data_IF_115686473675
#
_entry.id   IF_115686473675
#
_cell.length_a   1.000
_cell.length_b   1.000
_cell.length_c   1.000
_cell.angle_alpha   90.00
_cell.angle_beta   90.00
_cell.angle_gamma   90.00
#
_symmetry.space_group_name_H-M   'P 1'
#
loop_
_entity.id
_entity.type
_entity.pdbx_description
1 polymer ?
#
# COMPACT_ATOMS: atom_id res chain seq x y z
N UNK A 1 41.18 -2.51 -1.83
CA UNK A 1 40.32 -1.37 -0.84
C UNK A 1 39.31 -1.38 -1.39
N UNK A 2 38.85 -2.12 -0.24
CA UNK A 2 36.89 -1.45 -0.28
C UNK A 2 36.81 -0.40 0.50
N UNK A 3 36.43 0.46 -0.25
CA UNK A 3 36.32 1.98 -0.08
C UNK A 3 34.83 1.84 0.79
N UNK A 4 34.92 2.51 2.21
CA UNK A 4 33.83 2.34 2.85
C UNK A 4 33.18 3.67 2.46
N UNK A 5 31.70 3.45 1.90
CA UNK A 5 30.91 4.51 1.21
C UNK A 5 30.14 5.24 2.50
N UNK A 6 30.21 6.35 2.98
CA UNK A 6 29.73 6.51 4.22
C UNK A 6 28.15 6.67 3.84
N UNK A 7 26.95 6.22 4.91
CA UNK A 7 26.03 5.93 4.94
C UNK A 7 25.24 7.34 4.26
N UNK A 8 24.52 7.16 3.68
CA UNK A 8 23.79 8.62 3.15
C UNK A 8 22.97 9.27 3.86
N UNK A 9 23.39 10.61 3.83
CA UNK A 9 22.63 11.71 4.81
C UNK A 9 21.03 11.97 4.58
N UNK A 10 20.27 11.45 6.17
CA UNK A 10 18.47 11.64 5.75
C UNK A 10 18.56 13.11 5.37
N UNK A 11 17.26 13.13 4.65
CA UNK A 11 17.00 14.68 4.28
C UNK A 11 16.65 15.42 5.55
N UNK A 12 16.62 16.84 5.02
CA UNK A 12 16.19 17.90 6.08
C UNK A 12 14.61 17.85 6.30
N UNK A 13 13.93 17.54 7.06
CA UNK A 13 12.19 17.68 7.07
C UNK A 13 11.52 16.85 7.79
N UNK A 14 10.37 17.22 7.92
CA UNK A 14 9.83 16.27 9.49
C UNK A 14 9.75 15.36 8.98
N UNK A 15 9.36 14.68 10.53
CA UNK A 15 8.74 13.15 10.33
C UNK A 15 7.58 12.87 10.37
N UNK A 16 7.53 11.61 9.28
CA UNK A 16 6.17 11.37 8.94
C UNK A 16 5.46 10.22 9.64
N UNK A 17 4.25 9.81 10.04
CA UNK A 17 2.87 8.87 10.02
C UNK A 17 2.64 8.27 8.78
N UNK A 18 2.65 6.99 8.38
CA UNK A 18 2.19 6.75 7.37
C UNK A 18 0.96 5.72 7.36
N UNK A 19 -0.37 5.48 8.09
CA UNK A 19 -1.49 4.62 7.74
C UNK A 19 -2.04 4.16 6.38
N UNK A 20 -1.85 2.74 6.31
CA UNK A 20 -2.32 2.14 5.18
C UNK A 20 -3.43 1.13 4.92
N UNK A 21 -4.46 2.26 4.07
CA UNK A 21 -5.97 1.51 3.96
C UNK A 21 -6.57 1.28 2.40
N UNK A 22 -7.98 1.12 2.89
CA UNK A 22 -8.19 0.21 1.32
C UNK A 22 -9.12 1.53 0.87
N UNK A 23 -9.73 2.38 1.37
CA UNK A 23 -10.16 3.41 1.21
C UNK A 23 -9.39 4.92 0.33
N UNK A 24 -8.21 5.45 1.14
CA UNK A 24 -6.93 5.71 0.67
C UNK A 24 -5.97 4.79 0.95
N UNK A 25 -5.07 4.98 -0.05
CA UNK A 25 -3.83 3.96 0.05
C UNK A 25 -3.21 4.24 1.07
N UNK A 26 -2.36 5.42 1.34
CA UNK A 26 -1.92 6.00 2.84
C UNK A 26 -2.77 7.38 2.93
N UNK A 27 -2.79 7.33 4.33
CA UNK A 27 -2.94 8.80 4.81
C UNK A 27 -1.72 8.82 5.49
N UNK A 28 -1.17 10.15 5.13
CA UNK A 28 0.38 10.77 5.96
C UNK A 28 -0.39 11.78 6.85
N UNK A 29 0.53 11.63 8.47
CA UNK A 29 0.74 12.81 8.98
C UNK A 29 1.96 13.64 9.24
N UNK A 30 2.10 14.48 9.22
CA UNK A 30 3.94 15.13 9.44
C UNK A 30 4.12 16.67 10.89
N UNK A 31 5.02 16.47 11.32
CA UNK A 31 5.21 17.07 12.50
C UNK A 31 4.48 18.68 12.20
N UNK A 32 4.41 18.91 10.91
CA UNK A 32 4.26 20.47 10.65
C UNK A 32 2.65 20.51 10.70
N UNK A 33 1.77 19.39 11.01
CA UNK A 33 0.40 19.20 11.25
C UNK A 33 -0.16 18.88 9.66
N UNK A 34 0.72 18.44 8.58
CA UNK A 34 0.22 18.55 7.45
C UNK A 34 -0.67 17.08 7.72
N UNK A 35 -1.73 16.94 6.68
CA UNK A 35 -2.58 15.60 6.92
C UNK A 35 -2.66 15.37 5.41
N UNK A 36 -2.18 14.40 4.74
CA UNK A 36 -2.30 14.31 3.19
C UNK A 36 -2.64 12.49 2.75
N UNK A 37 -4.05 12.50 2.19
CA UNK A 37 -4.59 10.89 2.06
C UNK A 37 -4.02 10.95 0.37
N UNK A 38 -3.43 9.68 0.03
CA UNK A 38 -3.24 9.73 -1.49
C UNK A 38 -4.04 8.07 -1.70
N UNK A 39 -4.94 8.36 -3.20
CA UNK A 39 -5.57 7.05 -3.57
C UNK A 39 -4.59 6.51 -4.72
N UNK A 40 -4.76 5.13 -4.58
CA UNK A 40 -4.38 4.22 -5.70
C UNK A 40 -5.05 4.26 -6.61
N UNK A 41 -4.14 4.06 -7.83
CA UNK A 41 -4.50 4.20 -8.91
C UNK A 41 -5.46 3.34 -9.74
N UNK A 42 -5.70 2.15 -8.99
CA UNK A 42 -6.66 0.82 -8.64
C UNK A 42 -6.59 0.29 -10.57
N UNK A 43 -5.67 0.12 -11.69
CA UNK A 43 -5.70 -0.14 -12.60
C UNK A 43 -6.13 -1.67 -13.24
N UNK A 44 -6.20 -2.41 -12.17
CA UNK A 44 -6.57 -3.63 -12.15
C UNK A 44 -8.39 -3.34 -12.83
N UNK A 45 -9.07 -2.73 -11.53
CA UNK A 45 -10.54 -2.48 -11.42
C UNK A 45 -10.70 -2.04 -12.48
N UNK A 46 -9.88 -0.64 -13.46
CA UNK A 46 -10.24 -0.20 -14.87
C UNK A 46 -10.38 -1.42 -15.83
N UNK A 47 -9.38 -2.08 -15.92
CA UNK A 47 -8.85 -3.11 -16.90
C UNK A 47 -9.46 -4.76 -16.85
N UNK A 48 -10.55 -4.73 -15.80
CA UNK A 48 -11.41 -5.90 -15.77
C UNK A 48 -12.09 -6.50 -16.83
N UNK A 49 -12.89 -5.39 -17.39
CA UNK A 49 -13.99 -5.87 -18.83
C UNK A 49 -12.65 -6.56 -19.46
N UNK A 50 -11.91 -5.42 -20.07
CA UNK A 50 -11.19 -6.10 -20.79
C UNK A 50 -10.57 -7.26 -20.63
N UNK A 51 -10.27 -7.70 -19.55
CA UNK A 51 -9.21 -8.66 -18.95
C UNK A 51 -10.17 -10.36 -19.66
N UNK A 52 -11.60 -9.74 -19.09
CA UNK A 52 -12.39 -11.46 -18.92
C UNK A 52 -13.25 -10.85 -20.30
N UNK A 53 -13.26 -10.16 -21.13
CA UNK A 53 -13.26 -10.09 -22.69
C UNK A 53 -12.27 -11.35 -23.60
N UNK A 54 -11.02 -10.31 -22.86
CA UNK A 54 -9.94 -11.23 -23.61
C UNK A 54 -9.79 -12.80 -22.69
N UNK A 55 -9.98 -13.03 -21.95
CA UNK A 55 -9.73 -14.04 -21.32
C UNK A 55 -10.64 -15.28 -21.69
N UNK A 56 -12.16 -14.91 -21.71
CA UNK A 56 -13.03 -15.90 -22.38
C UNK A 56 -12.89 -15.50 -24.55
N UNK A 57 -12.02 -14.56 -24.94
CA UNK A 57 -11.52 -14.57 -26.27
C UNK A 57 -10.79 -16.52 -26.36
N UNK A 58 -9.73 -15.86 -25.37
CA UNK A 58 -8.17 -17.10 -25.48
C UNK A 58 -8.94 -18.32 -25.33
N UNK A 59 -9.48 -18.81 -24.18
CA UNK A 59 -10.61 -19.68 -23.78
C UNK A 59 -11.49 -20.61 -24.83
N UNK A 60 -12.66 -20.06 -26.14
CA UNK A 60 -12.45 -20.25 -27.12
C UNK A 60 -11.79 -20.55 -28.36
N UNK A 61 -10.74 -20.48 -27.95
CA UNK A 61 -9.61 -20.18 -29.27
C UNK A 61 -7.95 -21.29 -28.54
N UNK A 62 -7.71 -22.11 -30.14
CA UNK A 62 -7.05 -22.68 -29.63
C UNK A 62 -7.52 -24.32 -30.12
N UNK A 63 -7.01 -25.45 -30.68
CA UNK A 63 -7.68 -26.62 -30.51
C UNK A 63 -7.29 -27.36 -29.18
N UNK A 64 -8.76 -28.02 -28.61
CA UNK A 64 -8.46 -28.94 -27.33
C UNK A 64 -9.13 -30.05 -27.69
N UNK A 65 -8.37 -30.90 -26.49
CA UNK A 65 -9.17 -32.36 -26.08
C UNK A 65 -9.77 -32.16 -25.43
N UNK A 66 -10.88 -33.49 -25.53
CA UNK A 66 -12.10 -33.87 -24.48
C UNK A 66 -11.89 -33.24 -23.29
N UNK A 67 -10.70 -33.54 -22.88
CA UNK A 67 -10.71 -32.37 -21.52
C UNK A 67 -10.54 -31.30 -21.03
N UNK A 68 -10.98 -31.00 -22.24
CA UNK A 68 -11.28 -28.92 -22.65
C UNK A 68 -9.32 -28.45 -22.32
N UNK A 69 -8.43 -29.57 -22.61
CA UNK A 69 -6.88 -28.64 -22.54
C UNK A 69 -6.11 -28.63 -24.02
N UNK A 70 -5.71 -26.99 -24.00
CA UNK A 70 -4.97 -26.84 -25.34
C UNK A 70 -4.14 -27.79 -26.33
N UNK A 71 -4.37 -28.55 -27.07
CA UNK A 71 -3.40 -29.38 -27.85
C UNK A 71 -2.69 -28.99 -28.58
N UNK A 72 -3.41 -27.67 -29.42
CA UNK A 72 -2.53 -26.95 -30.78
C UNK A 72 -2.90 -25.77 -30.43
N UNK A 73 -1.69 -24.62 -29.94
CA UNK A 73 -1.75 -23.19 -30.32
C UNK A 73 -1.96 -22.82 -31.79
N UNK A 74 -3.34 -22.22 -32.04
CA UNK A 74 -3.45 -21.84 -33.33
C UNK A 74 -2.53 -20.23 -33.51
N UNK A 75 -2.30 -19.37 -34.43
CA UNK A 75 -2.02 -17.95 -34.31
C UNK A 75 -3.32 -17.54 -33.97
N UNK A 76 -4.36 -17.46 -33.85
CA UNK A 76 -5.52 -16.74 -32.99
C UNK A 76 -5.15 -16.83 -31.59
N UNK A 77 -5.15 -18.13 -31.38
CA UNK A 77 -4.24 -18.30 -29.95
C UNK A 77 -3.43 -17.55 -29.41
N UNK A 78 -2.01 -17.42 -29.99
CA UNK A 78 -1.07 -16.65 -30.04
C UNK A 78 -1.26 -15.66 -29.63
N UNK A 79 -2.00 -14.67 -30.56
CA UNK A 79 -2.47 -13.80 -30.23
C UNK A 79 -3.39 -12.75 -29.60
N UNK A 80 -4.30 -13.74 -29.04
CA UNK A 80 -4.89 -13.53 -27.77
C UNK A 80 -4.17 -13.24 -26.60
N UNK A 81 -3.62 -14.70 -26.45
CA UNK A 81 -2.48 -14.45 -25.29
C UNK A 81 -1.54 -13.72 -25.08
N UNK A 82 -0.70 -13.34 -25.72
CA UNK A 82 -0.11 -11.96 -26.07
C UNK A 82 -0.68 -10.73 -26.02
N UNK A 83 -2.08 -11.01 -26.42
CA UNK A 83 -2.86 -9.83 -25.87
C UNK A 83 -3.30 -9.53 -24.33
N UNK A 84 -3.11 -10.38 -23.85
CA UNK A 84 -3.43 -10.87 -22.25
C UNK A 84 -2.59 -10.73 -21.32
N UNK A 85 -1.44 -11.10 -21.70
CA UNK A 85 -0.03 -11.01 -21.10
C UNK A 85 0.33 -9.34 -21.57
N UNK A 86 -0.05 -8.60 -22.47
CA UNK A 86 0.66 -7.22 -22.48
C UNK A 86 -0.42 -6.64 -22.05
N UNK A 87 -1.40 -6.63 -21.64
CA UNK A 87 -2.42 -6.34 -20.52
C UNK A 87 -2.19 -6.18 -19.11
N UNK A 88 -1.80 -7.24 -18.93
CA UNK A 88 -0.98 -7.89 -17.21
C UNK A 88 0.27 -6.91 -17.04
N UNK A 89 0.94 -7.07 -17.95
CA UNK A 89 1.76 -6.10 -18.01
C UNK A 89 1.86 -4.83 -17.61
N UNK A 90 0.60 -4.28 -18.34
CA UNK A 90 0.58 -2.58 -18.44
C UNK A 90 -0.29 -2.22 -16.92
N UNK A 91 -0.68 -3.43 -16.07
CA UNK A 91 -1.71 -3.18 -15.47
C UNK A 91 -0.50 -3.57 -14.19
N UNK A 92 0.65 -4.10 -14.40
CA UNK A 92 1.82 -4.32 -13.51
C UNK A 92 2.45 -2.85 -13.33
N UNK A 93 2.58 -2.51 -14.83
CA UNK A 93 3.40 -1.12 -14.61
C UNK A 93 2.67 0.60 -14.63
N UNK A 94 1.63 0.11 -14.72
CA UNK A 94 1.27 1.67 -13.68
C UNK A 94 0.92 1.78 -12.23
N UNK A 95 0.86 0.14 -11.95
CA UNK A 95 1.11 0.31 -9.88
C UNK A 95 2.02 0.25 -10.00
N UNK A 96 3.56 -0.11 -10.54
CA UNK A 96 4.82 -0.31 -10.04
C UNK A 96 4.92 1.16 -10.21
N UNK A 97 4.80 2.11 -11.44
CA UNK A 97 5.40 3.27 -11.48
C UNK A 97 4.65 4.56 -10.50
N UNK A 98 3.07 4.01 -10.10
CA UNK A 98 2.42 4.71 -9.04
C UNK A 98 3.22 4.30 -7.55
N UNK A 99 3.80 3.59 -7.55
CA UNK A 99 4.56 3.24 -5.97
C UNK A 99 5.64 3.22 -5.62
N UNK A 100 6.84 3.26 -7.27
CA UNK A 100 7.87 4.04 -7.08
C UNK A 100 8.28 5.62 -7.07
N UNK A 101 7.17 6.50 -7.32
CA UNK A 101 7.14 8.02 -7.29
C UNK A 101 6.53 8.14 -6.13
N UNK A 102 5.23 7.42 -5.57
CA UNK A 102 5.32 7.88 -3.98
C UNK A 102 6.63 7.50 -3.19
N UNK A 103 6.66 6.49 -3.00
CA UNK A 103 7.77 6.12 -2.21
C UNK A 103 9.22 7.02 -2.22
N UNK A 104 9.73 7.33 -3.53
CA UNK A 104 10.36 8.26 -3.77
C UNK A 104 10.24 9.55 -3.41
N UNK A 105 8.88 9.90 -3.59
CA UNK A 105 8.80 11.58 -2.92
C UNK A 105 8.86 11.35 -1.42
N UNK A 106 8.05 10.39 -0.81
CA UNK A 106 8.57 10.15 1.01
C UNK A 106 9.64 10.30 1.28
N UNK A 107 10.59 9.23 0.91
CA UNK A 107 12.27 9.24 1.59
C UNK A 107 13.03 10.57 0.57
N UNK A 108 12.47 10.91 -0.15
CA UNK A 108 13.10 12.74 -0.18
C UNK A 108 12.94 13.77 0.94
N UNK A 109 11.51 13.72 1.29
CA UNK A 109 11.35 14.61 2.30
C UNK A 109 11.55 14.47 3.76
N UNK A 110 11.00 13.44 3.84
CA UNK A 110 10.67 12.76 5.42
C UNK A 110 12.00 11.82 6.31
N UNK A 111 13.10 12.66 6.57
CA UNK A 111 14.20 11.50 7.44
C UNK A 111 14.03 10.46 7.85
N UNK A 112 12.49 10.67 8.94
CA UNK A 112 12.20 9.15 9.53
C UNK A 112 10.65 8.99 9.21
N UNK A 113 10.36 7.71 8.96
CA UNK A 113 8.78 7.32 8.52
C UNK A 113 8.67 6.34 9.41
N UNK A 114 7.30 6.39 10.21
CA UNK A 114 6.44 5.39 10.77
C UNK A 114 5.59 5.17 9.91
N UNK A 115 5.59 3.45 10.33
CA UNK A 115 4.40 2.68 9.34
C UNK A 115 4.09 1.85 10.57
N UNK A 116 2.75 1.05 9.65
CA UNK A 116 2.24 0.40 10.53
C UNK A 116 3.18 -1.13 9.93
N UNK A 117 3.02 -2.51 10.89
CA UNK A 117 3.57 -3.65 10.51
C UNK A 117 1.85 -4.42 10.25
N UNK A 118 1.87 -4.27 8.70
CA UNK A 118 0.22 -4.65 8.47
C UNK A 118 0.91 -6.35 7.56
N UNK A 119 0.56 -7.40 8.52
CA UNK A 119 0.27 -8.59 7.77
C UNK A 119 -0.15 -8.58 6.26
N UNK A 120 0.06 -8.19 5.08
CA UNK A 120 -0.62 -8.34 3.84
C UNK A 120 -0.76 -9.61 3.84
N UNK A 121 -0.31 -10.75 4.06
CA UNK A 121 -0.48 -12.45 4.24
C UNK A 121 -2.20 -12.33 4.13
N UNK A 122 -1.84 -12.17 5.58
CA UNK A 122 -3.23 -11.90 6.99
C UNK A 122 -4.74 -11.03 5.82
N UNK A 123 -4.62 -10.47 5.15
CA UNK A 123 -5.28 -9.47 4.40
C UNK A 123 -5.76 -9.87 3.47
N UNK A 124 -4.69 -10.81 2.46
CA UNK A 124 -5.04 -11.37 1.13
C UNK A 124 -5.72 -12.84 1.69
N UNK A 125 -6.16 -13.37 3.02
CA UNK A 125 -6.69 -14.56 3.23
C UNK A 125 -8.23 -14.39 3.17
N UNK A 126 -8.88 -13.02 3.25
CA UNK A 126 -10.28 -12.37 2.69
C UNK A 126 -10.38 -12.24 1.41
N UNK A 127 -10.73 -13.70 0.92
CA UNK A 127 -11.52 -13.72 -0.70
C UNK A 127 -12.06 -12.41 -1.25
N UNK A 128 -12.72 -11.28 -0.73
CA UNK A 128 -13.31 -10.80 -0.93
C UNK A 128 -12.82 -9.30 -0.97
N UNK A 129 -11.41 -8.87 -0.55
CA UNK A 129 -11.04 -8.01 -0.37
C UNK A 129 -9.59 -8.30 -0.82
N UNK A 130 -9.35 -9.88 -1.08
CA UNK A 130 -7.90 -10.15 -1.35
C UNK A 130 -8.04 -9.02 -3.06
N UNK A 131 -8.63 -8.90 -3.76
CA UNK A 131 -8.45 -8.56 -5.36
C UNK A 131 -8.41 -6.89 -5.22
N UNK A 132 -8.88 -6.57 -4.24
CA UNK A 132 -8.68 -4.98 -3.83
C UNK A 132 -7.04 -4.59 -3.21
N UNK A 133 -6.84 -5.33 -2.07
CA UNK A 133 -4.94 -5.49 -1.78
C UNK A 133 -4.33 -5.90 -2.37
N UNK A 134 -4.63 -6.74 -3.59
CA UNK A 134 -3.80 -6.97 -4.77
C UNK A 134 -3.43 -6.07 -5.61
N UNK A 135 -4.33 -5.07 -5.95
CA UNK A 135 -4.93 -4.07 -7.19
C UNK A 135 -4.00 -3.39 -6.66
N UNK A 136 -3.87 -2.60 -5.16
CA UNK A 136 -2.69 -1.81 -4.41
C UNK A 136 -1.65 -1.99 -4.14
N UNK A 137 -0.92 -3.28 -4.16
CA UNK A 137 -0.09 -3.43 -3.73
C UNK A 137 1.05 -3.13 -2.26
N UNK A 138 0.60 -2.99 -1.47
CA UNK A 138 0.91 -2.99 -0.14
C UNK A 138 2.18 -3.68 -0.04
N UNK A 139 2.52 -4.63 0.03
CA UNK A 139 3.63 -5.88 0.17
C UNK A 139 4.79 -4.77 -0.73
N UNK A 140 4.60 -4.85 -2.09
CA UNK A 140 5.57 -4.01 -2.67
C UNK A 140 5.57 -2.69 -2.37
N UNK A 141 4.88 -1.75 -2.36
CA UNK A 141 5.39 -0.46 -1.70
C UNK A 141 6.16 -0.60 -0.70
N UNK A 142 5.73 -1.18 0.78
CA UNK A 142 6.81 -1.37 1.83
C UNK A 142 7.88 -1.73 1.37
N UNK A 143 8.07 -2.93 0.38
CA UNK A 143 9.77 -3.14 -0.10
C UNK A 143 10.22 -2.03 -0.21
N UNK A 144 9.57 -1.52 -1.73
CA UNK A 144 10.42 -0.26 -2.02
C UNK A 144 10.37 1.05 -0.97
N UNK A 145 9.62 1.38 -0.60
CA UNK A 145 9.92 2.53 0.61
C UNK A 145 11.18 1.78 1.51
N UNK A 146 11.54 0.83 1.84
CA UNK A 146 12.50 0.02 3.05
C UNK A 146 13.73 0.34 1.94
N UNK A 147 13.84 -0.03 1.05
CA UNK A 147 14.76 -0.43 -0.05
C UNK A 147 15.51 0.95 -0.77
N UNK A 148 14.55 1.92 -0.46
CA UNK A 148 14.64 3.41 -1.02
C UNK A 148 14.87 4.43 0.16
N UNK A 149 14.42 3.88 1.22
CA UNK A 149 14.78 4.93 2.54
C UNK A 149 16.35 4.35 3.29
N UNK A 150 16.75 2.94 3.16
CA UNK A 150 17.95 2.61 3.02
C UNK A 150 19.13 3.15 1.85
N UNK A 151 18.89 3.37 0.70
CA UNK A 151 19.25 4.37 -0.22
C UNK A 151 19.51 5.70 0.39
N UNK A 152 18.84 6.40 1.07
CA UNK A 152 18.67 7.51 1.72
C UNK A 152 18.81 8.19 2.85
N UNK A 153 19.76 7.26 4.13
CA UNK A 153 19.55 6.77 5.15
C UNK A 153 18.26 7.05 6.08
N UNK A 154 16.98 6.98 5.39
CA UNK A 154 16.09 7.29 6.21
C UNK A 154 15.81 6.72 6.89
N UNK A 155 14.73 6.77 8.33
CA UNK A 155 14.69 5.62 9.62
C UNK A 155 13.51 4.94 9.12
N UNK A 156 13.02 3.86 8.95
CA UNK A 156 11.71 3.37 8.98
C UNK A 156 11.35 2.89 10.49
N UNK A 157 9.96 3.35 11.01
CA UNK A 157 10.26 2.90 12.19
C UNK A 157 8.91 1.90 11.99
N UNK A 158 8.92 1.00 12.59
CA UNK A 158 7.38 0.20 12.63
C UNK A 158 6.70 -0.50 13.80
N UNK A 159 5.63 0.46 13.67
CA UNK A 159 4.51 -0.01 14.89
C UNK A 159 4.85 -1.20 15.01
N UNK A 160 4.38 -1.86 15.65
CA UNK A 160 4.01 -2.93 16.77
C UNK A 160 2.38 -3.63 15.99
N UNK A 161 2.66 -4.90 15.66
CA UNK A 161 1.83 -5.23 14.83
C UNK A 161 0.20 -5.39 15.76
N UNK A 162 0.30 -5.15 17.40
CA UNK A 162 -0.58 -4.89 18.35
C UNK A 162 -0.88 -3.57 18.87
N UNK A 163 -0.12 -2.18 18.14
CA UNK A 163 -0.07 -1.27 19.19
C UNK A 163 -1.85 -0.49 18.33
N UNK A 164 -2.27 0.24 19.09
CA UNK A 164 -3.97 0.49 19.27
C UNK A 164 -3.88 1.96 18.56
N UNK A 165 -3.05 1.92 17.12
CA UNK A 165 -2.84 3.11 16.58
C UNK A 165 -4.23 3.79 15.85
N UNK A 166 -5.12 3.39 15.25
CA UNK A 166 -6.40 3.40 15.28
C UNK A 166 -7.23 3.89 16.36
N UNK A 167 -7.18 3.13 17.20
CA UNK A 167 -8.38 3.31 18.91
C UNK A 167 -7.45 4.17 19.78
N UNK A 168 -6.37 4.15 19.90
CA UNK A 168 -5.73 5.83 20.48
C UNK A 168 -5.89 7.54 20.06
N UNK A 169 -6.55 7.88 21.25
CA UNK A 169 -6.75 9.07 20.79
C UNK A 169 -5.29 9.81 20.61
N UNK A 170 -4.96 10.12 19.48
CA UNK A 170 -3.38 11.08 19.44
C UNK A 170 -3.22 12.09 20.12
N UNK A 171 -4.68 12.97 20.76
CA UNK A 171 -4.93 14.03 21.12
C UNK A 171 -4.35 14.12 22.87
N UNK A 172 -5.08 13.14 23.89
CA UNK A 172 -5.04 12.49 24.92
C UNK A 172 -4.40 11.33 25.41
N UNK A 173 -3.98 10.06 24.20
CA UNK A 173 -3.81 9.31 24.64
C UNK A 173 -5.18 8.22 25.08
N UNK A 174 -5.97 7.98 25.33
CA UNK A 174 -7.00 7.09 25.60
C UNK A 174 -7.30 6.18 24.66
N UNK A 175 -7.12 5.31 24.92
CA UNK A 175 -7.91 3.47 24.20
C UNK A 175 -8.91 3.62 23.99
N UNK A 176 -9.79 3.67 23.01
CA UNK A 176 -11.28 2.63 22.87
C UNK A 176 -10.78 1.41 23.14
N UNK A 177 -11.56 0.72 24.27
CA UNK A 177 -11.60 -0.89 24.18
C UNK A 177 -12.13 -1.66 22.59
N UNK A 178 -13.04 -1.04 21.81
CA UNK A 178 -13.48 -1.58 20.45
C UNK A 178 -13.64 -0.17 19.41
N UNK A 179 -13.18 -0.58 18.17
CA UNK A 179 -13.63 0.23 17.28
C UNK A 179 -13.53 -0.62 15.77
N UNK A 180 -14.87 -0.82 15.45
CA UNK A 180 -15.77 -1.37 14.40
C UNK A 180 -14.85 -1.16 13.38
N UNK A 181 -14.37 -1.59 12.25
CA UNK A 181 -13.81 -1.53 11.22
C UNK A 181 -15.36 -0.63 9.83
N UNK A 182 -16.10 -0.74 10.48
CA UNK A 182 -17.51 0.26 9.88
C UNK A 182 -17.51 1.81 10.53
N UNK A 183 -16.77 1.82 11.53
CA UNK A 183 -16.25 3.37 12.34
C UNK A 183 -15.27 3.69 11.31
N UNK A 184 -16.05 5.58 10.85
CA UNK A 184 -14.42 6.17 10.06
C UNK A 184 -14.10 7.09 11.27
N UNK A 185 -15.10 7.78 11.74
CA UNK A 185 -15.53 8.86 12.96
C UNK A 185 -15.43 8.57 14.05
N UNK A 186 -15.20 9.16 15.24
CA UNK A 186 -15.44 8.59 16.58
C UNK A 186 -15.31 10.16 16.98
N UNK A 187 -15.68 9.89 18.48
CA UNK A 187 -15.57 10.81 19.26
C UNK A 187 -14.81 10.84 20.95
N UNK A 188 -13.91 11.07 20.97
CA UNK A 188 -12.89 10.81 22.45
C UNK A 188 -13.54 11.06 23.02
N UNK A 189 -13.77 9.82 24.41
CA UNK A 189 -14.80 10.13 25.48
C UNK A 189 -13.99 10.82 26.87
N UNK A 190 -12.83 10.80 26.71
CA UNK A 190 -11.40 11.44 27.57
C UNK A 190 -11.44 12.62 27.50
N UNK A 191 -11.68 13.42 26.22
CA UNK A 191 -11.35 14.43 25.97
C UNK A 191 -11.72 15.53 25.32
N UNK A 192 -13.30 14.84 24.46
CA UNK A 192 -13.96 15.30 23.41
C UNK A 192 -13.17 15.12 22.24
N UNK A 193 -11.91 15.69 21.24
CA UNK A 193 -11.54 15.58 20.50
C UNK A 193 -12.22 14.63 19.46
N UNK A 194 -12.89 14.75 17.82
CA UNK A 194 -13.02 14.12 17.35
C UNK A 194 -12.02 13.83 16.03
N UNK A 195 -12.25 12.77 15.60
CA UNK A 195 -10.93 11.96 15.01
C UNK A 195 -11.81 11.16 13.59
N UNK A 196 -11.41 11.62 12.68
CA UNK A 196 -11.24 10.66 11.11
C UNK A 196 -9.95 9.36 11.62
N UNK A 197 -10.88 8.19 11.31
CA UNK A 197 -9.57 7.30 11.91
C UNK A 197 -8.25 7.05 11.28
N UNK A 198 -8.18 7.25 9.74
CA UNK A 198 -7.12 7.12 8.96
C UNK A 198 -5.84 8.10 9.55
N UNK A 199 -6.69 9.45 9.80
CA UNK A 199 -5.92 10.38 10.15
C UNK A 199 -5.10 10.51 11.91
N UNK A 200 -6.24 10.24 12.31
CA UNK A 200 -6.03 9.49 13.90
C UNK A 200 -4.56 8.37 14.48
N UNK A 201 -4.64 7.20 12.88
CA UNK A 201 -3.83 6.21 13.02
C UNK A 201 -2.60 6.96 12.60
N UNK A 202 -2.73 7.88 11.78
CA UNK A 202 -1.18 8.07 10.59
C UNK A 202 -0.50 9.34 12.05
N UNK A 203 -1.31 10.34 12.63
CA UNK A 203 -1.13 10.74 13.89
C UNK A 203 0.05 10.24 15.11
N UNK A 204 -0.72 8.88 15.27
CA UNK A 204 -0.37 7.95 16.77
C UNK A 204 1.09 7.63 15.98
N UNK A 205 0.86 6.96 14.60
CA UNK A 205 2.19 6.54 14.03
C UNK A 205 3.41 7.28 13.88
N UNK A 206 3.19 8.74 13.33
CA UNK A 206 4.16 10.05 13.73
C UNK A 206 4.45 9.91 15.20
N UNK A 207 4.09 9.83 16.29
CA UNK A 207 4.26 9.91 17.70
C UNK A 207 5.12 8.65 17.74
N UNK A 208 5.31 7.20 16.77
CA UNK A 208 6.20 6.42 17.44
C UNK A 208 7.29 6.89 17.00
N UNK A 209 7.32 7.62 15.41
CA UNK A 209 8.53 7.72 14.74
C UNK A 209 9.30 8.91 15.56
N UNK A 210 8.85 9.83 16.24
CA UNK A 210 9.52 11.05 17.04
C UNK A 210 9.77 10.19 18.47
N UNK A 211 9.24 9.26 18.97
CA UNK A 211 9.66 8.44 20.70
C UNK A 211 10.74 7.44 20.09
N UNK A 212 10.69 6.74 19.28
CA UNK A 212 11.80 5.95 18.83
C UNK A 212 12.92 6.40 18.61
N UNK A 213 13.27 7.67 18.24
CA UNK A 213 14.32 8.27 18.18
C UNK A 213 14.93 8.80 19.22
#
# INVERSE_FOLDING_TARGET
MEEEIPDPLPPKGPAAGIDAGLKSFTTLADETGTVRKTDAPRPLRRALKRLRRLQRKLSRRGVRDEKGRVIKRTKNYEKTRLAVARLHRRIRNIRLDFLHKLTTELVRVHPVIAIEDLDVRNLLKNGRLARHIADVGWGTFRALLEAKAKLRGVRIVKAGRFEPTSKMCHACGYVLPELPLSVRTWTCPACGADHDRDENAAKNLLRFALVAG
#
